data_IF_817575134769
#
_entry.id   IF_817575134769
#
_cell.length_a   1.000
_cell.length_b   1.000
_cell.length_c   1.000
_cell.angle_alpha   90.00
_cell.angle_beta   90.00
_cell.angle_gamma   90.00
#
_symmetry.space_group_name_H-M   'P 1'
#
loop_
_entity.id
_entity.type
_entity.pdbx_description
1 polymer ?
#
# COMPACT_ATOMS: atom_id res chain seq x y z
N UNK A 1 0.14 0.22 -12.51
CA UNK A 1 1.23 -0.53 -12.52
C UNK A 1 1.03 -1.55 -11.37
N UNK A 2 2.61 -2.06 -11.72
CA UNK A 2 2.83 -2.95 -10.40
C UNK A 2 3.68 -2.39 -9.53
N UNK A 3 4.12 -2.52 -8.26
CA UNK A 3 5.00 -2.00 -7.20
C UNK A 3 5.28 -2.60 -5.99
N UNK A 4 6.53 -2.31 -5.83
CA UNK A 4 6.90 -2.68 -4.22
C UNK A 4 7.10 -1.22 -3.18
N UNK A 5 7.06 -1.48 -2.32
CA UNK A 5 7.35 -0.03 -1.48
C UNK A 5 7.18 -0.95 0.14
N UNK A 6 7.57 -0.02 1.16
CA UNK A 6 7.96 -0.64 2.38
C UNK A 6 6.49 1.19 2.93
N UNK A 7 5.68 -0.13 3.34
CA UNK A 7 4.26 0.65 4.16
C UNK A 7 4.90 1.03 5.44
N UNK A 8 5.04 2.77 5.51
CA UNK A 8 5.38 3.24 6.81
C UNK A 8 4.43 4.53 7.05
N UNK A 9 3.43 4.35 7.33
CA UNK A 9 2.07 5.09 7.79
C UNK A 9 2.35 6.30 8.81
N UNK A 10 2.69 7.25 8.75
CA UNK A 10 2.78 8.61 9.22
C UNK A 10 1.58 8.69 10.67
N UNK A 11 0.84 8.03 10.94
CA UNK A 11 -0.06 8.21 11.63
C UNK A 11 -0.90 6.55 11.78
N UNK A 12 -1.03 5.98 12.77
CA UNK A 12 -1.49 4.28 12.93
C UNK A 12 -2.61 4.75 13.20
N UNK A 13 -3.29 5.67 13.40
CA UNK A 13 -4.78 5.88 13.77
C UNK A 13 -5.71 5.61 12.61
N UNK A 14 -5.51 6.21 11.58
CA UNK A 14 -6.25 6.23 10.16
C UNK A 14 -5.92 5.00 9.45
N UNK A 15 -5.28 3.53 9.83
CA UNK A 15 -5.67 2.20 9.35
C UNK A 15 -5.81 1.54 10.59
N UNK A 16 -6.66 0.14 10.01
CA UNK A 16 -6.84 -0.54 10.95
C UNK A 16 -6.16 -1.55 11.68
N UNK A 17 -6.56 -2.59 12.60
CA UNK A 17 -5.51 -3.12 13.69
C UNK A 17 -4.55 -3.68 12.18
N UNK A 18 -5.70 -4.76 11.17
CA UNK A 18 -5.05 -5.62 10.44
C UNK A 18 -3.81 -4.80 9.38
N UNK A 19 -3.86 -3.58 9.01
CA UNK A 19 -2.85 -2.74 8.24
C UNK A 19 -2.08 -2.66 9.11
N UNK A 20 -2.39 -2.31 9.82
CA UNK A 20 -0.61 -2.21 11.08
C UNK A 20 0.06 -3.39 11.13
N UNK A 21 -0.40 -4.53 10.85
CA UNK A 21 0.52 -5.52 10.92
C UNK A 21 1.69 -5.40 9.53
N UNK A 22 1.48 -4.42 8.81
CA UNK A 22 2.24 -4.41 7.73
C UNK A 22 3.06 -3.18 7.84
N UNK A 23 3.10 -2.20 8.85
CA UNK A 23 3.67 -1.50 9.20
C UNK A 23 5.09 -1.54 9.23
N UNK A 24 6.42 -0.68 8.84
CA UNK A 24 7.74 -1.42 8.46
C UNK A 24 7.82 -2.58 7.55
N UNK A 25 6.90 -2.96 6.77
CA UNK A 25 7.10 -3.65 6.29
C UNK A 25 7.06 -3.64 4.12
N UNK A 26 7.53 -4.55 3.63
CA UNK A 26 7.53 -4.52 2.42
C UNK A 26 6.07 -5.36 1.83
N UNK A 27 5.33 -3.98 1.32
CA UNK A 27 3.62 -4.60 0.48
C UNK A 27 4.14 -4.40 -0.95
N UNK A 28 2.88 -5.52 -1.51
CA UNK A 28 2.79 -5.18 -2.90
C UNK A 28 2.04 -4.24 -3.13
N UNK A 29 2.03 -3.14 -3.89
CA UNK A 29 0.57 -2.16 -4.43
C UNK A 29 0.30 -2.23 -5.89
N UNK A 30 -0.68 -1.22 -6.40
CA UNK A 30 -1.39 -1.10 -7.38
C UNK A 30 -1.27 0.60 -7.63
N UNK A 31 -0.93 1.18 -8.70
CA UNK A 31 -1.61 2.88 -8.61
C UNK A 31 -3.12 2.63 -8.42
N UNK A 32 -3.74 3.84 -7.72
CA UNK A 32 -4.52 4.48 -7.82
C UNK A 32 -5.12 5.59 -8.21
N UNK A 33 -5.90 6.30 -7.12
CA UNK A 33 -6.03 7.68 -7.83
C UNK A 33 -5.43 8.68 -6.82
N UNK A 34 -5.84 10.15 -7.52
CA UNK A 34 -5.50 11.37 -6.60
C UNK A 34 -6.88 11.92 -5.61
N UNK A 35 -6.36 11.68 -4.09
CA UNK A 35 -7.52 11.87 -2.94
C UNK A 35 -7.51 13.30 -3.16
N UNK A 36 -8.89 13.31 -3.08
CA UNK A 36 -10.18 14.46 -3.10
C UNK A 36 -10.61 15.01 -1.76
N UNK A 37 -10.36 14.77 -0.68
CA UNK A 37 -10.93 14.82 0.46
C UNK A 37 -9.66 14.27 1.96
N UNK A 38 -9.89 14.75 2.62
CA UNK A 38 -9.13 14.45 3.78
C UNK A 38 -7.81 15.29 3.97
N UNK A 39 -6.58 14.97 4.98
CA UNK A 39 -5.77 14.96 5.43
C UNK A 39 -5.02 15.20 3.85
N UNK A 40 -4.77 14.04 3.01
CA UNK A 40 -3.98 13.45 2.32
C UNK A 40 -4.46 14.27 0.93
N UNK A 41 -5.33 15.26 0.59
CA UNK A 41 -6.01 15.64 -0.57
C UNK A 41 -5.11 16.08 -1.34
N UNK A 42 -5.03 15.68 -2.31
CA UNK A 42 -4.08 16.55 -3.65
C UNK A 42 -2.67 14.96 -3.97
N UNK A 43 -2.55 13.96 -2.74
CA UNK A 43 -1.89 13.28 -3.22
C UNK A 43 -2.30 12.24 -3.76
N UNK A 44 -1.20 11.93 -4.89
CA UNK A 44 -1.72 10.07 -5.41
C UNK A 44 -1.56 9.12 -4.49
N UNK A 45 -2.10 8.36 -4.53
CA UNK A 45 -2.55 7.05 -3.66
C UNK A 45 -2.48 5.91 -4.48
N UNK A 46 -2.07 4.62 -3.18
CA UNK A 46 -2.00 3.15 -4.04
C UNK A 46 -2.77 2.48 -3.43
N UNK A 47 -3.05 0.93 -3.56
CA UNK A 47 -3.72 0.13 -2.40
C UNK A 47 -2.78 -1.83 -2.82
N UNK A 48 -3.14 -2.27 -1.72
CA UNK A 48 -3.31 -3.69 -1.97
C UNK A 48 -4.12 -4.40 -2.45
N UNK A 49 -4.30 -4.57 -3.62
CA UNK A 49 -5.58 -5.44 -4.00
C UNK A 49 -6.17 -6.71 -2.72
N UNK A 50 -7.41 -7.17 -3.26
CA UNK A 50 -7.72 -7.92 -1.99
C UNK A 50 -7.61 -7.90 -0.64
N UNK A 51 -7.28 -7.30 0.31
CA UNK A 51 -6.76 -6.44 0.90
C UNK A 51 -7.57 -5.23 1.88
N UNK A 52 -7.64 -5.40 2.60
CA UNK A 52 -8.61 -4.41 4.31
C UNK A 52 -7.49 -3.66 4.32
N UNK A 53 -6.52 -3.03 3.94
CA UNK A 53 -5.44 -2.08 4.27
C UNK A 53 -6.02 -0.56 3.23
N UNK A 54 -6.98 -1.00 2.22
CA UNK A 54 -7.47 0.39 1.74
C UNK A 54 -6.50 1.12 0.81
N UNK A 55 -6.51 2.70 1.11
CA UNK A 55 -6.45 3.87 0.67
C UNK A 55 -5.21 4.05 1.10
N UNK A 56 -4.10 3.93 0.04
CA UNK A 56 -2.65 4.43 0.74
C UNK A 56 -1.87 5.55 0.03
N UNK A 57 -2.16 7.01 1.10
CA UNK A 57 -1.46 7.73 0.40
C UNK A 57 0.08 7.56 -0.10
N UNK A 58 0.68 8.21 -0.85
CA UNK A 58 1.90 8.65 -0.90
C UNK A 58 2.81 8.79 -0.03
N UNK A 59 2.55 9.98 0.59
CA UNK A 59 3.12 9.66 1.89
C UNK A 59 3.65 8.49 2.81
N UNK A 60 2.77 7.66 2.77
CA UNK A 60 2.58 6.89 3.94
C UNK A 60 3.30 5.68 3.34
N UNK A 61 4.51 5.75 2.53
CA UNK A 61 5.02 4.64 1.26
C UNK A 61 6.36 5.16 1.46
N UNK A 62 7.16 4.51 1.43
CA UNK A 62 9.01 4.40 1.28
C UNK A 62 8.90 3.36 0.01
N UNK A 63 10.30 4.09 -0.41
CA UNK A 63 11.11 2.86 -1.68
C UNK A 63 10.53 2.34 -2.58
N UNK A 64 9.59 3.84 -3.39
CA UNK A 64 8.20 2.80 -4.41
C UNK A 64 8.94 2.45 -5.14
N UNK A 65 9.03 1.05 -5.79
CA UNK A 65 9.94 0.61 -7.13
C UNK A 65 8.76 -0.45 -8.08
N UNK A 66 8.65 0.24 -9.19
CA UNK A 66 8.04 -0.62 -10.25
C UNK A 66 8.95 -1.86 -10.06
N UNK A 67 7.96 -3.09 -10.38
CA UNK A 67 8.79 -4.59 -10.31
C UNK A 67 7.36 -5.14 -11.43
N UNK A 68 8.36 -6.18 -12.35
CA UNK A 68 7.58 -7.21 -12.75
C UNK A 68 6.17 -7.60 -12.30
N UNK A 69 5.16 -8.23 -12.75
CA UNK A 69 3.80 -9.01 -12.11
C UNK A 69 3.83 -10.17 -10.92
N UNK A 70 5.27 -10.86 -11.51
CA UNK A 70 5.48 -12.07 -10.69
C UNK A 70 5.97 -11.71 -9.62
N UNK A 71 7.02 -10.80 -9.72
CA UNK A 71 7.30 -10.69 -8.18
C UNK A 71 6.26 -9.68 -7.47
N UNK A 72 5.79 -9.21 -7.92
CA UNK A 72 4.49 -8.58 -7.38
C UNK A 72 3.45 -9.47 -6.04
N UNK A 73 2.73 -10.74 -7.64
CA UNK A 73 1.96 -11.86 -6.72
C UNK A 73 3.00 -12.63 -5.86
N UNK A 74 4.40 -12.91 -5.91
CA UNK A 74 5.26 -13.53 -4.72
C UNK A 74 5.01 -12.31 -3.06
N UNK A 75 5.18 -11.07 -3.88
CA UNK A 75 4.73 -10.29 -2.02
C UNK A 75 3.64 -10.35 -1.75
N UNK A 76 2.61 -10.45 -2.43
CA UNK A 76 1.28 -10.63 -2.61
C UNK A 76 0.86 -12.04 -1.48
N UNK A 77 1.64 -12.82 -1.72
CA UNK A 77 1.44 -14.56 -0.98
C UNK A 77 2.02 -13.87 0.04
N UNK A 78 3.45 -13.87 0.48
CA UNK A 78 3.87 -13.66 1.77
C UNK A 78 3.41 -12.85 2.67
N UNK A 79 2.12 -12.29 2.12
CA UNK A 79 1.57 -10.79 2.85
C UNK A 79 0.13 -11.68 3.57
N UNK A 80 0.39 -12.78 2.89
CA UNK A 80 -1.33 -14.17 3.51
C UNK A 80 -2.19 -13.15 2.04
N UNK A 81 -2.48 -12.05 1.43
CA UNK A 81 -3.32 -11.73 0.09
C UNK A 81 -3.14 -12.68 -0.68
N UNK A 82 -4.38 -13.28 -1.11
CA UNK A 82 -4.53 -14.36 -2.27
C UNK A 82 -5.38 -13.27 -3.58
N UNK A 83 -4.85 -13.58 -4.84
CA UNK A 83 -5.68 -12.89 -6.05
C UNK A 83 -6.15 -14.17 -6.49
#
# INVERSE_FOLDING_TARGET
MYYEAIFDPTENEIYNEEAQQFAGKLIAIQDGWVINEGPHKGEHCFYVPNSTIGTIPKSDLKDIKSIPVIRWKEILKSMGVET
#
